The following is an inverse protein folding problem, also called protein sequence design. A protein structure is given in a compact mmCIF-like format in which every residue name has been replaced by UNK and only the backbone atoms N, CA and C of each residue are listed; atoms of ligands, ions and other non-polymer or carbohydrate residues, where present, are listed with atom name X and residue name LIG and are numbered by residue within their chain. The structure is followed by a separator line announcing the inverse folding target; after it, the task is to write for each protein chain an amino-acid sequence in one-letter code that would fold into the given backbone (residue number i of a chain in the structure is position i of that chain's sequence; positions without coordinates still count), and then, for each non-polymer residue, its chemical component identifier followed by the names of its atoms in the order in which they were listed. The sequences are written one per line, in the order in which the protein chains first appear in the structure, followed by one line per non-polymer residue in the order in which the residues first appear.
data_IF_498487410359
#
_entry.id   IF_498487410359
#
_cell.length_a   1.000
_cell.length_b   1.000
_cell.length_c   1.000
_cell.angle_alpha   90.00
_cell.angle_beta   90.00
_cell.angle_gamma   90.00
#
_symmetry.space_group_name_H-M   'P 1'
#
loop_
_entity.id
_entity.type
_entity.pdbx_description
1 polymer ?
#
# COMPACT_ATOMS: atom_id res chain seq x y z
N UNK A 1 1.35 -4.51 42.59
CA UNK A 1 2.83 -4.67 43.04
C UNK A 1 3.51 -4.22 42.66
N UNK A 2 4.14 -3.40 43.47
CA UNK A 2 5.66 -3.04 42.89
C UNK A 2 6.90 -3.47 42.81
N UNK A 3 6.50 -5.07 43.38
CA UNK A 3 7.95 -5.77 43.24
C UNK A 3 7.94 -6.34 42.02
N UNK A 4 6.32 -6.76 41.88
CA UNK A 4 6.44 -7.20 39.62
C UNK A 4 6.91 -6.38 38.99
N UNK A 5 6.52 -4.63 39.21
CA UNK A 5 6.61 -3.74 38.35
C UNK A 5 8.91 -3.66 38.33
N UNK A 6 9.17 -3.57 39.40
CA UNK A 6 10.24 -3.58 39.33
C UNK A 6 11.48 -4.70 38.92
N UNK A 7 10.62 -5.83 38.68
CA UNK A 7 11.70 -7.16 38.38
C UNK A 7 11.15 -7.32 36.86
N UNK A 8 10.08 -6.54 35.96
CA UNK A 8 9.99 -6.50 34.95
C UNK A 8 10.85 -5.31 34.34
N UNK A 9 11.40 -4.13 34.85
CA UNK A 9 12.40 -2.94 34.85
C UNK A 9 13.53 -3.85 34.62
N UNK A 10 14.14 -4.66 35.29
CA UNK A 10 15.46 -5.48 34.63
C UNK A 10 15.44 -5.76 33.66
N UNK A 11 14.58 -6.26 32.83
CA UNK A 11 14.39 -6.61 31.58
C UNK A 11 13.49 -5.72 30.79
N UNK A 12 14.00 -4.38 30.51
CA UNK A 12 13.43 -3.61 29.73
C UNK A 12 14.00 -3.25 28.59
N UNK A 13 13.69 -3.02 27.55
CA UNK A 13 14.02 -2.92 25.82
C UNK A 13 13.79 -1.51 25.64
N UNK A 14 14.39 -0.31 25.33
CA UNK A 14 13.72 0.75 25.35
C UNK A 14 13.95 0.69 23.59
N UNK A 15 13.17 1.11 23.12
CA UNK A 15 13.35 1.36 21.81
C UNK A 15 13.88 2.94 21.27
N UNK A 16 15.28 3.10 20.23
CA UNK A 16 15.10 4.38 20.34
C UNK A 16 14.07 5.52 19.22
N UNK A 17 14.49 6.49 19.36
CA UNK A 17 12.76 6.96 18.67
C UNK A 17 13.64 7.56 17.12
N UNK A 18 12.96 7.32 16.43
CA UNK A 18 13.15 7.31 14.43
C UNK A 18 13.90 8.94 14.98
N UNK A 19 13.73 10.10 15.41
CA UNK A 19 13.80 11.30 15.38
C UNK A 19 15.63 11.27 15.74
N UNK A 20 15.74 10.24 16.53
CA UNK A 20 17.48 10.03 16.81
C UNK A 20 18.43 9.00 15.98
N UNK A 21 17.64 9.04 14.86
CA UNK A 21 18.43 8.12 13.46
C UNK A 21 19.01 9.19 12.74
N UNK A 22 20.02 8.99 12.13
CA UNK A 22 21.25 9.78 11.43
C UNK A 22 20.93 9.32 10.26
N UNK A 23 21.34 10.63 8.92
CA UNK A 23 20.79 10.62 7.64
C UNK A 23 20.61 9.08 6.96
N UNK A 24 22.15 8.36 7.31
CA UNK A 24 22.47 6.98 6.38
C UNK A 24 21.54 6.14 7.04
N UNK A 25 20.82 5.72 8.36
CA UNK A 25 20.10 4.97 8.66
C UNK A 25 18.58 4.72 8.41
N UNK A 26 18.38 6.17 8.19
CA UNK A 26 17.04 6.76 7.21
C UNK A 26 16.82 6.10 5.68
N UNK A 27 18.37 6.49 5.16
CA UNK A 27 18.21 6.25 4.05
C UNK A 27 18.21 4.38 4.17
N UNK A 28 18.45 4.27 4.67
CA UNK A 28 19.46 2.49 4.88
C UNK A 28 17.77 1.99 4.92
N UNK A 29 17.10 2.41 6.01
CA UNK A 29 15.51 2.00 6.20
C UNK A 29 14.87 2.25 5.23
N UNK A 30 15.03 3.38 4.34
CA UNK A 30 14.27 3.93 3.48
C UNK A 30 14.54 2.75 1.89
N UNK A 31 15.78 2.26 2.08
CA UNK A 31 15.94 1.63 0.91
C UNK A 31 15.67 -0.16 1.57
N UNK A 32 16.00 -0.65 2.43
CA UNK A 32 15.38 -1.97 2.55
C UNK A 32 13.55 -2.18 2.75
N UNK A 33 13.02 -0.56 3.11
CA UNK A 33 11.71 -0.72 3.36
C UNK A 33 11.18 -0.57 1.36
N UNK A 34 11.56 -0.22 0.46
CA UNK A 34 11.54 0.01 -1.24
C UNK A 34 11.97 -1.52 -1.91
N UNK A 35 13.04 -2.30 -1.09
CA UNK A 35 13.36 -3.40 -1.63
C UNK A 35 12.49 -4.74 -1.29
N UNK A 36 11.53 -4.39 -0.07
CA UNK A 36 10.65 -5.31 0.37
C UNK A 36 9.42 -4.87 -0.92
N UNK A 37 9.25 -3.50 -0.92
CA UNK A 37 7.96 -3.41 -1.81
C UNK A 37 8.67 -3.65 -3.02
N UNK A 38 9.69 -3.98 -3.73
CA UNK A 38 9.95 -4.31 -4.85
C UNK A 38 10.70 -5.48 -5.15
N UNK A 39 9.99 -6.23 -3.80
CA UNK A 39 10.69 -7.86 -3.64
C UNK A 39 10.18 -8.27 -5.10
N UNK A 40 9.04 -8.16 -6.16
CA UNK A 40 8.76 -8.62 -7.40
C UNK A 40 9.69 -8.21 -8.33
N UNK A 41 10.57 -8.93 -9.02
CA UNK A 41 11.45 -8.31 -9.87
C UNK A 41 11.30 -6.96 -10.92
N UNK A 42 10.29 -7.24 -11.45
CA UNK A 42 9.27 -6.17 -12.47
C UNK A 42 10.15 -4.91 -12.36
N UNK A 43 10.08 -4.26 -10.72
CA UNK A 43 10.06 -2.78 -11.12
C UNK A 43 11.44 -2.52 -10.56
N UNK A 44 12.35 -3.04 -10.24
CA UNK A 44 13.50 -2.50 -9.51
C UNK A 44 14.43 -1.45 -10.36
N UNK A 45 14.40 -1.39 -11.67
CA UNK A 45 15.10 -0.56 -12.31
C UNK A 45 14.19 0.95 -12.46
N UNK A 46 12.73 0.84 -12.14
CA UNK A 46 11.84 2.23 -12.18
C UNK A 46 11.50 2.76 -10.95
N UNK A 47 11.32 2.19 -10.16
CA UNK A 47 10.93 2.40 -8.89
C UNK A 47 12.47 2.87 -7.49
N UNK A 48 13.41 3.38 -8.02
CA UNK A 48 14.53 3.68 -6.87
C UNK A 48 14.16 4.90 -6.65
N UNK A 49 14.67 5.18 -5.11
CA UNK A 49 14.66 6.09 -4.57
C UNK A 49 15.75 7.23 -4.97
N UNK A 50 15.28 8.46 -5.93
CA UNK A 50 15.88 9.82 -6.15
C UNK A 50 16.67 10.31 -5.27
N UNK A 51 18.37 10.58 -5.38
CA UNK A 51 18.40 11.56 -4.13
C UNK A 51 17.81 13.20 -3.77
N UNK A 52 16.30 13.42 -4.35
CA UNK A 52 15.48 14.04 -3.79
C UNK A 52 14.26 13.79 -3.05
N UNK A 53 14.09 12.54 -2.87
CA UNK A 53 13.10 11.27 -2.57
C UNK A 53 13.84 11.23 -0.51
N UNK A 54 15.14 11.19 -1.05
CA UNK A 54 15.81 10.33 0.10
C UNK A 54 15.97 11.89 0.99
N UNK A 55 16.22 12.80 0.55
CA UNK A 55 16.42 14.36 0.98
C UNK A 55 15.06 14.65 1.50
N UNK A 56 13.85 14.14 1.12
CA UNK A 56 12.40 14.64 1.56
C UNK A 56 12.47 14.09 2.61
N UNK A 57 12.98 12.45 2.99
CA UNK A 57 12.60 12.15 3.55
C UNK A 57 13.56 12.13 5.16
N UNK A 58 14.74 12.65 4.59
CA UNK A 58 15.41 13.28 6.08
C UNK A 58 14.90 14.25 6.50
N UNK A 59 14.50 15.32 5.82
CA UNK A 59 14.40 16.70 5.95
C UNK A 59 12.87 16.65 6.80
N UNK A 60 12.03 15.68 6.61
CA UNK A 60 10.92 15.56 7.11
C UNK A 60 10.72 14.04 7.96
N UNK A 61 11.39 14.26 8.98
CA UNK A 61 11.55 13.25 9.82
C UNK A 61 10.25 12.29 10.50
N UNK A 62 10.34 11.30 10.10
CA UNK A 62 8.95 10.67 10.87
C UNK A 62 8.85 10.30 12.24
N UNK A 63 7.76 10.61 12.75
CA UNK A 63 7.30 10.41 13.93
C UNK A 63 7.00 8.52 14.49
N UNK A 64 6.90 8.34 13.32
CA UNK A 64 6.37 6.24 13.58
C UNK A 64 7.21 5.64 12.19
N UNK A 65 7.31 4.58 12.70
CA UNK A 65 7.49 3.80 11.30
C UNK A 65 6.78 3.11 10.75
N UNK A 66 5.42 3.66 11.00
CA UNK A 66 4.12 3.07 9.72
C UNK A 66 3.99 4.49 9.12
N UNK A 67 4.38 5.50 10.12
CA UNK A 67 4.51 6.98 8.96
C UNK A 67 5.27 6.75 7.95
N UNK A 68 6.47 6.65 7.98
CA UNK A 68 7.90 6.35 7.42
C UNK A 68 6.95 5.49 6.13
N UNK A 69 6.86 4.32 6.47
CA UNK A 69 6.49 3.27 5.57
C UNK A 69 5.36 3.92 4.55
N UNK A 70 4.31 4.46 5.25
CA UNK A 70 3.19 5.07 4.53
C UNK A 70 3.89 6.32 3.48
N UNK A 71 4.73 6.98 4.06
CA UNK A 71 5.33 8.19 2.95
C UNK A 71 6.60 7.23 1.83
N UNK A 72 7.29 6.79 2.25
CA UNK A 72 7.89 5.67 1.13
C UNK A 72 6.96 5.08 -0.24
N UNK A 73 5.97 4.44 0.50
CA UNK A 73 4.82 3.63 -0.43
C UNK A 73 4.30 4.79 -0.85
N UNK A 74 3.57 6.31 -0.57
CA UNK A 74 3.31 7.30 -1.30
C UNK A 74 4.04 7.89 -2.52
N UNK A 75 5.28 7.74 -2.56
CA UNK A 75 6.55 8.23 -3.15
C UNK A 75 6.32 7.35 -4.55
N UNK A 76 6.69 5.96 -3.91
CA UNK A 76 6.66 5.06 -4.62
C UNK A 76 5.07 4.71 -5.93
N UNK A 77 3.98 5.01 -4.84
CA UNK A 77 2.99 5.24 -5.38
C UNK A 77 2.74 6.30 -6.70
N UNK A 78 3.38 7.77 -6.52
CA UNK A 78 3.39 9.00 -7.52
C UNK A 78 4.22 8.69 -8.49
N UNK A 79 5.51 7.75 -7.87
CA UNK A 79 6.52 7.70 -9.29
C UNK A 79 5.70 6.75 -10.49
N UNK A 80 5.07 5.26 -9.86
CA UNK A 80 5.11 4.43 -10.69
C UNK A 80 3.53 5.10 -11.71
N UNK A 81 2.22 6.31 -10.90
CA UNK A 81 1.72 6.49 -11.89
C UNK A 81 2.01 8.05 -12.85
N UNK A 82 3.05 8.26 -12.58
CA UNK A 82 4.18 8.94 -13.66
C UNK A 82 4.65 8.46 -15.04
N UNK A 83 4.87 7.25 -14.85
CA UNK A 83 5.61 6.41 -15.51
C UNK A 83 4.78 5.37 -16.25
N UNK A 84 3.46 5.56 -16.28
CA UNK A 84 2.80 4.74 -16.67
C UNK A 84 2.06 3.19 -16.47
N UNK A 85 2.75 2.69 -15.26
CA UNK A 85 3.13 1.77 -14.47
C UNK A 85 1.75 1.05 -13.85
N UNK A 86 0.61 1.00 -14.72
CA UNK A 86 -0.66 0.60 -14.41
C UNK A 86 -0.60 -0.62 -13.33
N UNK A 87 0.63 -1.61 -13.30
CA UNK A 87 0.58 -2.49 -12.01
C UNK A 87 0.58 -2.16 -10.79
N UNK A 88 1.19 -0.90 -10.60
CA UNK A 88 1.44 -0.50 -8.89
C UNK A 88 -0.01 -0.19 -8.21
N UNK A 89 -1.17 -0.53 -8.47
CA UNK A 89 -2.47 0.36 -7.96
C UNK A 89 -2.74 -1.38 -6.99
N UNK A 90 -1.73 -2.26 -6.77
CA UNK A 90 -2.25 -3.08 -5.94
C UNK A 90 -1.69 -2.42 -4.39
N UNK A 91 -0.79 -1.46 -4.47
CA UNK A 91 -0.26 -0.31 -3.20
C UNK A 91 -0.82 0.92 -3.10
N UNK A 92 -2.14 0.92 -2.79
CA UNK A 92 -2.96 2.10 -1.92
C UNK A 92 -3.02 1.82 -0.86
N UNK A 93 -2.15 2.58 0.25
CA UNK A 93 -2.69 2.41 1.63
C UNK A 93 -4.10 3.08 2.00
N UNK A 94 -4.16 3.79 1.50
CA UNK A 94 -6.29 4.01 1.43
C UNK A 94 -7.26 3.02 1.47
N UNK A 95 -6.74 1.83 0.40
CA UNK A 95 -7.11 0.65 0.56
C UNK A 95 -7.17 -0.52 1.78
N UNK A 96 -6.24 -0.11 2.70
CA UNK A 96 -5.53 -1.44 3.32
C UNK A 96 -6.28 -1.26 4.54
N UNK A 97 -7.00 -0.77 5.00
CA UNK A 97 -7.60 -0.45 6.30
C UNK A 97 -9.73 -0.16 6.43
N UNK A 98 -10.30 0.01 5.69
CA UNK A 98 -11.38 0.75 5.59
C UNK A 98 -12.40 -1.26 5.38
N UNK A 99 -12.00 -1.84 4.29
CA UNK A 99 -13.27 -2.71 3.87
C UNK A 99 -12.04 -3.93 3.44
N UNK A 100 -12.88 -5.39 4.38
CA UNK A 100 -11.94 -6.48 4.44
C UNK A 100 -12.44 -6.96 2.93
N UNK A 101 -13.69 -6.73 2.73
CA UNK A 101 -14.32 -6.81 1.18
C UNK A 101 -13.86 -6.65 -0.19
N UNK A 102 -13.05 -5.62 0.14
CA UNK A 102 -12.45 -4.80 -0.93
C UNK A 102 -11.50 -5.58 -1.55
N UNK A 103 -10.56 -5.65 -0.12
CA UNK A 103 -9.19 -6.29 -0.43
C UNK A 103 -9.32 -7.93 -0.50
N UNK A 104 -10.64 -8.60 -0.52
CA UNK A 104 -10.61 -9.73 -1.08
C UNK A 104 -10.91 -9.71 -2.59
N UNK A 105 -12.07 -8.63 -3.04
CA UNK A 105 -12.24 -8.90 -4.30
C UNK A 105 -11.00 -8.19 -4.90
N UNK A 106 -9.48 -7.39 -4.28
CA UNK A 106 -8.58 -6.91 -4.93
C UNK A 106 -7.52 -8.39 -5.43
N UNK A 107 -7.77 -9.32 -4.60
CA UNK A 107 -6.52 -10.17 -4.23
C UNK A 107 -7.61 -11.49 -5.02
N UNK A 108 -8.60 -11.19 -5.39
CA UNK A 108 -8.98 -12.08 -6.61
C UNK A 108 -8.80 -12.07 -7.98
N UNK A 109 -8.64 -9.92 -8.27
CA UNK A 109 -8.55 -9.64 -9.08
C UNK A 109 -9.65 -9.70 -10.78
N UNK A 110 -8.88 -10.39 -11.72
CA UNK A 110 -10.25 -10.60 -12.85
C UNK A 110 -10.63 -11.94 -12.49
N UNK A 111 -11.17 -13.02 -11.38
CA UNK A 111 -11.54 -13.38 -11.05
C UNK A 111 -12.61 -13.43 -10.02
N UNK A 112 -12.72 -11.89 -9.35
CA UNK A 112 -14.14 -11.49 -8.83
C UNK A 112 -14.93 -10.74 -9.70
N UNK A 113 -14.73 -10.69 -11.03
CA UNK A 113 -15.78 -10.71 -11.93
C UNK A 113 -16.79 -11.82 -12.52
N UNK A 114 -15.75 -13.07 -11.86
CA UNK A 114 -17.14 -13.61 -12.18
C UNK A 114 -17.98 -14.50 -11.33
N UNK A 115 -17.40 -13.52 -10.03
CA UNK A 115 -18.70 -14.20 -8.91
C UNK A 115 -19.87 -13.20 -8.52
N UNK A 116 -20.96 -13.21 -8.77
CA UNK A 116 -22.02 -12.52 -8.95
C UNK A 116 -22.17 -11.41 -7.47
N UNK A 117 -21.75 -11.91 -6.10
CA UNK A 117 -21.64 -11.53 -5.00
C UNK A 117 -20.78 -10.22 -4.77
N UNK A 118 -19.57 -11.06 -4.68
CA UNK A 118 -18.40 -9.87 -5.06
C UNK A 118 -18.43 -8.87 -6.42
N UNK A 119 -19.40 -8.81 -6.85
CA UNK A 119 -19.52 -7.93 -8.23
C UNK A 119 -20.59 -7.06 -7.65
N UNK A 120 -21.78 -7.43 -7.54
CA UNK A 120 -22.63 -6.83 -6.57
C UNK A 120 -22.03 -6.12 -4.99
N UNK A 121 -21.03 -6.66 -4.34
CA UNK A 121 -20.40 -5.69 -3.82
C UNK A 121 -19.84 -4.73 -3.74
N UNK A 122 -19.22 -4.57 -5.12
CA UNK A 122 -18.34 -3.81 -5.80
C UNK A 122 -18.99 -2.96 -6.00
N UNK A 123 -20.23 -2.80 -6.97
CA UNK A 123 -21.00 -2.50 -7.69
C UNK A 123 -21.77 -1.21 -6.43
N UNK A 124 -22.49 -2.01 -5.29
CA UNK A 124 -22.65 -1.19 -4.05
C UNK A 124 -22.20 -0.09 -3.44
N UNK A 125 -20.62 -0.68 -3.03
CA UNK A 125 -19.18 0.41 -2.72
C UNK A 125 -18.65 1.32 -3.74
N UNK A 126 -18.77 1.23 -4.72
CA UNK A 126 -17.80 1.98 -5.80
C UNK A 126 -19.06 2.65 -6.77
N UNK A 127 -20.19 2.37 -6.80
CA UNK A 127 -20.68 2.37 -8.00
C UNK A 127 -20.25 3.15 -9.23
N UNK A 128 -19.32 2.79 -9.32
CA UNK A 128 -18.42 3.28 -10.98
C UNK A 128 -18.26 2.10 -11.64
N UNK A 129 -17.95 1.85 -13.00
CA UNK A 129 -17.27 0.92 -13.45
C UNK A 129 -15.92 1.27 -14.01
N UNK A 130 -15.45 2.53 -14.10
CA UNK A 130 -13.68 2.90 -14.30
C UNK A 130 -13.30 2.59 -12.57
N UNK A 131 -14.01 2.90 -11.72
CA UNK A 131 -13.39 2.73 -10.30
C UNK A 131 -13.21 0.90 -10.28
N UNK A 132 -14.22 0.14 -10.34
CA UNK A 132 -14.03 -1.12 -10.47
C UNK A 132 -12.95 -1.69 -11.39
N UNK A 133 -12.99 -1.08 -12.18
CA UNK A 133 -12.04 -1.62 -13.55
C UNK A 133 -10.27 -1.39 -13.23
N UNK A 134 -10.22 -0.24 -12.90
CA UNK A 134 -9.01 -0.01 -11.99
C UNK A 134 -8.80 -0.52 -10.79
N UNK A 135 -9.98 -0.84 -9.75
CA UNK A 135 -9.21 -1.69 -8.67
C UNK A 135 -8.64 -3.11 -8.76
N UNK A 136 -9.63 -3.73 -9.79
CA UNK A 136 -8.99 -5.39 -10.64
C UNK A 136 -8.46 -5.70 -11.02
N UNK A 137 -7.97 -4.47 -12.08
CA UNK A 137 -6.90 -4.64 -13.29
C UNK A 137 -7.18 -5.01 -14.04
N UNK A 138 -8.36 -4.48 -14.57
CA UNK A 138 -9.36 -5.45 -15.86
C UNK A 138 -9.69 -3.83 -16.60
N UNK A 139 -10.20 -4.27 -17.81
CA UNK A 139 -10.76 -3.27 -18.80
C UNK A 139 -12.44 -2.93 -18.56
N UNK A 140 -12.91 -1.71 -18.48
CA UNK A 140 -13.95 -1.14 -18.07
C UNK A 140 -14.97 -2.14 -19.09
N UNK A 141 -14.53 -2.51 -20.24
CA UNK A 141 -16.16 -3.21 -21.16
C UNK A 141 -15.95 -4.14 -20.36
N UNK A 142 -15.00 -5.31 -19.60
CA UNK A 142 -15.25 -6.03 -18.77
C UNK A 142 -16.11 -6.34 -18.04
N UNK A 143 -15.83 -5.53 -17.00
CA UNK A 143 -16.86 -4.76 -16.15
C UNK A 143 -17.88 -4.74 -16.75
N UNK A 144 -18.38 -4.03 -17.42
CA UNK A 144 -19.53 -3.86 -18.27
C UNK A 144 -20.33 -4.86 -18.39
N UNK A 145 -19.74 -5.47 -19.22
CA UNK A 145 -20.53 -7.17 -19.70
C UNK A 145 -21.23 -7.80 -18.68
N UNK A 146 -20.41 -7.89 -17.55
CA UNK A 146 -20.51 -8.63 -16.48
C UNK A 146 -21.82 -7.93 -15.56
N UNK A 147 -21.82 -6.56 -15.28
CA UNK A 147 -22.87 -5.77 -14.92
C UNK A 147 -24.25 -5.99 -15.56
N UNK A 148 -23.95 -5.98 -16.85
CA UNK A 148 -25.19 -6.45 -18.01
C UNK A 148 -25.35 -7.97 -17.68
N UNK A 149 -24.61 -8.66 -17.42
CA UNK A 149 -24.86 -10.11 -17.40
C UNK A 149 -25.73 -10.60 -15.67
N UNK A 150 -25.11 -9.92 -14.90
CA UNK A 150 -25.91 -10.02 -13.42
C UNK A 150 -26.99 -8.94 -13.11
N UNK A 151 -27.42 -8.04 -14.02
CA UNK A 151 -28.78 -7.23 -13.71
C UNK A 151 -27.53 -5.29 -13.33
N UNK A 152 -26.62 -5.47 -12.75
CA UNK A 152 -26.39 -4.76 -11.85
C UNK A 152 -26.43 -2.81 -13.03
N UNK A 153 -26.91 -2.53 -13.00
CA UNK A 153 -27.53 -1.32 -13.94
C UNK A 153 -27.63 -0.10 -12.42
#
# INVERSE_FOLDING_TARGET
SKALFNELQKTHLTMPSLLSLTENEINQLAHEYVEQITSKETFKNLLTLTEKDKMRLSTDRPLSLREFRERVHQLLVLKSSKNNLAEITEFNPAYNLADQDLAQAVRLGKKALKDPQIMALLWSKLKNQNKIATLLGVNRSSVNRRCIEFNLK
#
